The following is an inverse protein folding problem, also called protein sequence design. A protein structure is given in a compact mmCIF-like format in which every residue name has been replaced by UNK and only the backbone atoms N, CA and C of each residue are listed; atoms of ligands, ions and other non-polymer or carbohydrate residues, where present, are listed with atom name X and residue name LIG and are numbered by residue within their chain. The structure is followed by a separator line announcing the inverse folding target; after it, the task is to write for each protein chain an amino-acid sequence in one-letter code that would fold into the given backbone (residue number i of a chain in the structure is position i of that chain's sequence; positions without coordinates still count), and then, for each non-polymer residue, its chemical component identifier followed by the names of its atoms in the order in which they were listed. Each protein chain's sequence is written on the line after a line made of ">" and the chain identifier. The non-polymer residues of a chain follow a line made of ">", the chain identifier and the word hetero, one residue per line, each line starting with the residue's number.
data_IF_671474833609
#
_entry.id   IF_671474833609
#
_cell.length_a   1.000
_cell.length_b   1.000
_cell.length_c   1.000
_cell.angle_alpha   90.00
_cell.angle_beta   90.00
_cell.angle_gamma   90.00
#
_symmetry.space_group_name_H-M   'P 1'
#
loop_
_entity.id
_entity.type
_entity.pdbx_description
1 polymer ?
#
# COMPACT_ATOMS: atom_id res chain seq x y z
N UNK A 1 -14.47 4.09 -14.25
CA UNK A 1 -13.30 3.83 -12.99
C UNK A 1 -12.22 3.99 -13.18
N UNK A 2 -11.83 4.97 -12.05
CA UNK A 2 -10.56 5.64 -11.96
C UNK A 2 -9.35 4.40 -12.67
N UNK A 3 -7.95 5.06 -13.48
CA UNK A 3 -6.91 4.42 -13.27
C UNK A 3 -6.39 4.29 -11.82
N UNK A 4 -6.33 3.11 -11.62
CA UNK A 4 -5.63 2.22 -10.33
C UNK A 4 -3.96 2.77 -10.21
N UNK A 5 -3.51 2.68 -8.99
CA UNK A 5 -1.74 2.52 -8.61
C UNK A 5 -1.69 1.91 -7.77
N UNK A 6 -0.95 0.98 -7.28
CA UNK A 6 -0.75 -0.17 -6.32
C UNK A 6 0.30 0.31 -5.49
N UNK A 7 0.11 0.81 -4.42
CA UNK A 7 1.45 0.63 -3.08
C UNK A 7 1.59 -0.48 -2.76
N UNK A 8 2.97 -0.52 -2.46
CA UNK A 8 3.48 -1.62 -1.74
C UNK A 8 3.99 -0.66 -0.37
N UNK A 9 3.47 -0.89 0.74
CA UNK A 9 3.94 -0.44 1.87
C UNK A 9 4.28 -1.67 2.64
N UNK A 10 5.79 -1.20 3.09
CA UNK A 10 5.87 -2.18 4.35
C UNK A 10 5.58 -1.26 5.78
N UNK A 11 5.28 -2.95 6.25
CA UNK A 11 4.83 -2.14 7.94
C UNK A 11 5.01 -3.57 8.84
N UNK A 12 5.05 -2.93 10.30
CA UNK A 12 5.33 -3.81 11.09
C UNK A 12 4.08 -4.87 11.66
N UNK A 13 3.16 -4.26 10.95
CA UNK A 13 2.11 -4.85 11.40
C UNK A 13 0.81 -4.40 10.42
N UNK A 14 0.69 -5.29 9.22
CA UNK A 14 -0.01 -4.99 7.72
C UNK A 14 -1.62 -4.16 8.43
N UNK A 15 -2.30 -5.14 9.06
CA UNK A 15 -3.56 -5.09 9.37
C UNK A 15 -3.60 -3.87 9.81
N UNK A 16 -2.96 -3.32 11.54
CA UNK A 16 -2.92 -2.13 11.58
C UNK A 16 -2.89 -0.57 10.89
N UNK A 17 -1.72 -0.62 10.01
CA UNK A 17 -1.79 -0.15 9.14
C UNK A 17 -2.94 0.06 8.02
N UNK A 18 -3.45 -0.78 7.69
CA UNK A 18 -4.29 -0.72 7.01
C UNK A 18 -5.84 0.11 7.10
N UNK A 19 -5.73 -0.53 8.78
CA UNK A 19 -7.23 -0.04 9.13
C UNK A 19 -6.82 1.54 9.63
N UNK A 20 -5.48 1.88 10.27
CA UNK A 20 -5.18 3.47 10.48
C UNK A 20 -5.51 4.06 9.09
N UNK A 21 -4.76 3.45 7.77
CA UNK A 21 -5.05 4.23 6.69
C UNK A 21 -6.33 4.37 6.06
N UNK A 22 -7.19 3.43 6.63
CA UNK A 22 -8.98 3.91 6.18
C UNK A 22 -9.31 4.44 7.21
N UNK A 23 -9.10 5.28 8.12
CA UNK A 23 -9.60 5.92 8.64
C UNK A 23 -8.68 7.37 8.19
N UNK A 24 -7.79 7.65 8.62
CA UNK A 24 -7.37 8.79 8.01
C UNK A 24 -7.82 9.40 6.15
N UNK A 25 -8.30 8.06 5.50
CA UNK A 25 -8.48 8.17 3.97
C UNK A 25 -9.34 9.50 3.49
N UNK A 26 -10.14 9.77 4.30
CA UNK A 26 -11.13 10.80 4.43
C UNK A 26 -10.64 11.70 4.62
N UNK A 27 -9.01 12.08 5.06
CA UNK A 27 -8.81 13.34 4.58
C UNK A 27 -8.38 13.77 3.13
N UNK A 28 -8.39 12.56 2.51
CA UNK A 28 -8.43 13.01 1.28
C UNK A 28 -9.28 13.90 0.10
N UNK A 29 -10.43 13.68 0.68
CA UNK A 29 -11.45 14.51 0.59
C UNK A 29 -12.69 13.55 0.10
N UNK A 30 -13.37 14.58 -1.08
CA UNK A 30 -14.69 13.61 -1.62
C UNK A 30 -13.92 12.23 -2.57
N UNK A 31 -12.91 12.31 -3.33
CA UNK A 31 -12.52 11.13 -3.53
C UNK A 31 -12.35 10.21 -3.06
N UNK A 32 -12.56 10.43 -1.56
CA UNK A 32 -12.23 9.11 -1.07
C UNK A 32 -13.81 8.39 -0.77
N UNK A 33 -15.16 9.09 -0.61
CA UNK A 33 -16.30 8.37 -0.57
C UNK A 33 -16.47 7.82 -1.60
N UNK A 34 -16.23 8.23 -3.06
CA UNK A 34 -16.68 7.51 -4.11
C UNK A 34 -15.49 6.21 -5.11
N UNK A 35 -14.24 6.70 -4.54
CA UNK A 35 -13.44 5.52 -4.67
C UNK A 35 -12.60 5.02 -3.91
N UNK A 36 -13.18 3.87 -3.03
CA UNK A 36 -12.75 3.25 -1.76
C UNK A 36 -10.89 2.69 -2.04
N UNK A 37 -10.35 2.99 -1.33
CA UNK A 37 -9.09 2.06 -1.09
C UNK A 37 -9.27 0.16 -1.18
N UNK A 38 -8.50 -0.15 -2.25
CA UNK A 38 -8.79 -1.68 -2.48
C UNK A 38 -7.48 -2.22 -1.66
N UNK A 39 -7.70 -3.19 -0.88
CA UNK A 39 -6.88 -4.18 -0.34
C UNK A 39 -6.80 -5.61 -1.39
N UNK A 40 -5.30 -5.44 -1.66
CA UNK A 40 -5.16 -6.46 -2.69
C UNK A 40 -4.29 -7.43 -2.06
N UNK A 41 -3.53 -7.55 -1.07
CA UNK A 41 -2.83 -8.99 -0.44
C UNK A 41 -2.14 -8.15 0.81
N UNK A 42 -1.95 -8.70 1.63
CA UNK A 42 -0.87 -8.78 2.87
C UNK A 42 -0.27 -9.92 2.88
N UNK A 43 1.85 -9.50 3.21
CA UNK A 43 2.41 -10.59 3.09
C UNK A 43 3.65 -10.62 4.30
N UNK A 44 3.26 -11.53 4.69
CA UNK A 44 4.10 -11.46 6.07
C UNK A 44 4.11 -9.83 6.77
N UNK A 45 5.34 -8.60 6.32
CA UNK A 45 5.66 -7.32 6.80
C UNK A 45 4.83 -6.35 5.45
N UNK A 46 4.49 -6.85 4.71
CA UNK A 46 4.35 -6.05 3.34
C UNK A 46 2.53 -6.15 3.13
N UNK A 47 2.39 -4.71 3.01
CA UNK A 47 0.33 -4.04 3.03
C UNK A 47 0.60 -4.27 1.07
N UNK A 48 -0.23 -4.23 0.46
CA UNK A 48 -0.59 -3.64 -1.04
C UNK A 48 -1.87 -3.30 -1.36
N UNK A 49 -2.18 -2.22 -1.65
CA UNK A 49 -3.14 -1.38 -1.36
C UNK A 49 -3.38 -0.69 -3.21
N UNK A 50 -4.76 -0.79 -3.15
CA UNK A 50 -5.32 -0.18 -4.74
C UNK A 50 -5.29 1.53 -4.24
N UNK A 51 -4.98 2.27 -4.94
CA UNK A 51 -5.21 3.94 -5.04
C UNK A 51 -5.58 4.46 -6.24
N UNK A 52 -7.03 5.06 -6.12
CA UNK A 52 -6.86 5.97 -7.11
C UNK A 52 -5.56 6.48 -7.65
N UNK A 53 -5.64 6.92 -8.91
CA UNK A 53 -4.00 7.55 -9.61
C UNK A 53 -3.89 8.97 -9.08
N UNK A 54 -5.29 9.37 -9.05
CA UNK A 54 -5.36 11.17 -8.31
C UNK A 54 -4.93 11.12 -7.46
N UNK A 55 -5.52 10.12 -6.33
CA UNK A 55 -5.47 10.35 -5.02
C UNK A 55 -3.79 9.86 -4.90
N UNK A 56 -2.80 9.25 -5.12
CA UNK A 56 -1.73 9.11 -5.03
C UNK A 56 -0.99 9.17 -4.67
N UNK A 57 -0.80 10.83 -4.85
CA UNK A 57 0.16 11.77 -4.00
C UNK A 57 -0.46 11.90 -2.75
N UNK A 58 -1.40 12.34 -2.33
CA UNK A 58 -2.25 12.49 -1.22
C UNK A 58 -1.97 10.95 -0.23
N UNK A 59 -2.45 9.91 -0.54
CA UNK A 59 -1.84 8.92 0.18
C UNK A 59 -1.20 8.46 -0.11
N UNK A 60 0.37 8.81 -0.14
CA UNK A 60 1.59 8.30 0.06
C UNK A 60 1.62 8.87 0.90
N UNK A 61 1.34 10.76 1.19
CA UNK A 61 1.56 11.37 2.41
C UNK A 61 0.85 10.97 3.22
N UNK A 62 -0.20 10.11 3.43
CA UNK A 62 -0.94 9.76 4.54
C UNK A 62 0.00 8.61 4.61
N UNK A 63 0.30 7.55 4.33
CA UNK A 63 1.09 6.51 4.90
C UNK A 63 2.61 6.94 5.17
N UNK A 64 2.86 8.09 5.12
CA UNK A 64 4.44 8.71 5.32
C UNK A 64 4.46 9.15 7.09
N UNK A 65 2.82 9.26 7.21
CA UNK A 65 2.96 10.01 8.70
C UNK A 65 1.85 8.61 9.59
N UNK A 66 2.22 7.77 9.41
CA UNK A 66 1.56 6.36 10.43
C UNK A 66 2.49 5.55 10.41
N UNK A 67 2.43 6.08 12.14
CA UNK A 67 3.88 5.24 12.98
C UNK A 67 3.82 3.73 12.15
N UNK A 68 4.93 3.52 11.83
CA UNK A 68 5.75 2.13 11.53
C UNK A 68 5.18 1.26 9.59
N UNK A 69 4.50 2.77 9.21
CA UNK A 69 4.06 2.07 7.40
C UNK A 69 5.01 2.97 6.78
N UNK A 70 5.70 2.47 6.01
CA UNK A 70 6.78 2.76 5.00
C UNK A 70 6.34 2.13 3.51
N UNK A 71 6.02 3.35 2.48
CA UNK A 71 5.50 2.94 1.03
C UNK A 71 7.13 2.81 1.05
N UNK A 72 7.56 1.61 -0.05
CA UNK A 72 8.72 1.11 -0.57
C UNK A 72 8.28 1.10 -2.36
N UNK A 73 6.93 0.79 -3.05
CA UNK A 73 7.17 1.36 -4.36
C UNK A 73 6.01 1.43 -4.78
N UNK A 74 5.69 1.60 -5.76
CA UNK A 74 4.18 1.90 -6.53
C UNK A 74 4.39 1.23 -8.15
N UNK A 75 3.30 0.35 -8.03
CA UNK A 75 3.32 -0.41 -9.50
C UNK A 75 2.05 -0.04 -9.77
N UNK A 76 1.97 -0.32 -11.27
CA UNK A 76 1.01 0.23 -12.45
C UNK A 76 -0.07 -0.46 -12.39
N UNK A 77 -0.14 -2.08 -11.53
CA UNK A 77 -1.40 -3.44 -11.59
C UNK A 77 -1.35 -4.44 -10.63
N UNK A 78 -2.08 -4.90 -10.32
CA UNK A 78 -2.33 -5.78 -9.13
C UNK A 78 -1.31 -6.58 -8.99
N UNK A 79 -1.23 -7.02 -10.27
CA UNK A 79 -0.36 -8.26 -10.79
C UNK A 79 1.07 -8.03 -10.36
N UNK A 80 1.36 -6.72 -11.08
CA UNK A 80 3.00 -6.86 -10.63
C UNK A 80 3.18 -6.26 -9.16
N UNK A 81 2.11 -5.60 -8.66
CA UNK A 81 2.08 -5.49 -7.18
C UNK A 81 2.41 -6.20 -6.18
N UNK A 82 1.42 -7.91 -6.84
CA UNK A 82 1.39 -9.08 -5.74
C UNK A 82 2.82 -9.91 -6.02
N UNK A 83 3.62 -9.66 -7.67
CA UNK A 83 4.76 -10.20 -7.61
C UNK A 83 5.94 -9.83 -6.82
N UNK A 84 5.99 -8.25 -6.88
CA UNK A 84 7.00 -7.69 -5.90
C UNK A 84 6.79 -8.21 -4.44
N UNK A 85 5.47 -7.75 -4.00
CA UNK A 85 5.54 -8.14 -2.64
C UNK A 85 5.64 -9.49 -2.08
N UNK A 86 5.17 -10.64 -3.02
CA UNK A 86 5.71 -12.19 -2.96
C UNK A 86 7.00 -12.41 -3.29
N UNK A 87 8.03 -11.39 -3.97
CA UNK A 87 9.97 -11.72 -4.38
C UNK A 87 10.31 -11.03 -2.77
N UNK A 88 9.93 -9.84 -2.12
CA UNK A 88 9.96 -9.42 -0.72
C UNK A 88 10.25 -10.33 -0.01
N UNK A 89 8.78 -11.42 0.33
CA UNK A 89 8.59 -12.20 1.31
C UNK A 89 9.57 -13.47 1.34
N UNK A 90 9.98 -13.52 0.16
CA UNK A 90 11.12 -14.45 -0.32
C UNK A 90 12.27 -14.19 0.60
N UNK A 91 12.52 -12.85 -0.22
CA UNK A 91 13.75 -12.63 -0.09
C UNK A 91 14.10 -12.36 1.47
N UNK A 92 13.02 -11.97 2.56
CA UNK A 92 13.20 -12.08 4.04
C UNK A 92 13.38 -13.56 4.56
N UNK A 93 12.74 -14.20 3.59
CA UNK A 93 12.87 -15.52 4.04
C UNK A 93 14.15 -16.47 3.83
N UNK A 94 14.82 -15.95 3.13
CA UNK A 94 16.60 -16.38 2.33
C UNK A 94 17.87 -15.60 3.50
N UNK A 95 17.34 -14.42 3.85
CA UNK A 95 18.36 -13.54 4.51
C UNK A 95 18.71 -12.43 3.40
N UNK A 96 18.39 -12.22 2.50
CA UNK A 96 19.12 -11.73 1.46
C UNK A 96 17.98 -10.53 1.27
N UNK A 97 18.87 -9.54 1.94
CA UNK A 97 17.98 -8.36 1.36
C UNK A 97 17.81 -7.76 0.06
N UNK A 98 16.57 -7.17 -0.32
CA UNK A 98 16.21 -6.94 -1.50
C UNK A 98 16.77 -5.40 -1.65
N UNK A 99 17.25 -5.22 -3.62
CA UNK A 99 18.21 -4.10 -4.08
C UNK A 99 17.05 -2.83 -3.47
#
# INVERSE_FOLDING_TARGET
>A
MSKRRYLIIRAADPPSCYVELLEYYLVVGFAALIEPLQLVAIYDDVLVVGVPRDALRRVRALVALLEGCRTVRVAGTSKKAKAVAASMRRAKRSGTSPP
#
